data_IF_400226348841
#
_entry.id   IF_400226348841
#
_cell.length_a   1.000
_cell.length_b   1.000
_cell.length_c   1.000
_cell.angle_alpha   90.00
_cell.angle_beta   90.00
_cell.angle_gamma   90.00
#
_symmetry.space_group_name_H-M   'P 1'
#
loop_
_entity.id
_entity.type
_entity.pdbx_description
1 polymer ?
#
# COMPACT_ATOMS: atom_id res chain seq x y z
N UNK A 1 -10.49 14.56 -11.25
CA UNK A 1 -10.15 12.94 -11.27
C UNK A 1 -8.72 12.78 -10.39
N UNK A 2 -7.49 13.62 -11.01
CA UNK A 2 -6.47 13.91 -9.70
C UNK A 2 -6.61 14.54 -8.83
N UNK A 3 -6.63 15.78 -9.83
CA UNK A 3 -7.04 17.34 -8.82
C UNK A 3 -8.00 17.32 -7.38
N UNK A 4 -8.96 16.82 -8.46
CA UNK A 4 -10.00 16.41 -7.35
C UNK A 4 -9.94 15.81 -5.78
N UNK A 5 -9.56 14.99 -5.94
CA UNK A 5 -8.39 13.88 -4.84
C UNK A 5 -7.79 14.40 -3.85
N UNK A 6 -6.89 15.32 -4.65
CA UNK A 6 -5.90 15.94 -3.86
C UNK A 6 -7.24 17.23 -3.27
N UNK A 7 -7.67 18.05 -3.80
CA UNK A 7 -8.31 18.63 -3.04
C UNK A 7 -9.02 18.65 -1.95
N UNK A 8 -9.66 17.21 -1.94
CA UNK A 8 -10.91 16.75 -1.42
C UNK A 8 -9.83 16.63 -0.10
N UNK A 9 -8.83 15.77 -0.03
CA UNK A 9 -7.32 15.62 0.98
C UNK A 9 -7.13 17.14 1.70
N UNK A 10 -7.43 17.92 0.69
CA UNK A 10 -6.38 18.92 1.27
C UNK A 10 -7.75 19.95 2.24
N UNK A 11 -8.76 19.95 2.11
CA UNK A 11 -9.87 20.45 2.54
C UNK A 11 -9.76 19.70 4.14
N UNK A 12 -10.04 17.84 4.14
CA UNK A 12 -9.74 17.24 5.29
C UNK A 12 -8.88 17.54 5.88
N UNK A 13 -7.60 17.72 5.21
CA UNK A 13 -6.52 18.14 6.67
C UNK A 13 -6.61 20.14 6.83
N UNK A 14 -8.09 20.72 6.76
CA UNK A 14 -7.92 21.91 6.71
C UNK A 14 -6.71 22.82 6.12
N UNK A 15 -5.92 22.67 4.87
CA UNK A 15 -4.83 23.26 4.24
C UNK A 15 -5.71 24.18 2.51
N UNK A 16 -4.61 24.65 2.30
CA UNK A 16 -4.74 25.01 0.45
C UNK A 16 -3.64 24.66 -0.46
N UNK A 17 -4.29 24.69 -1.51
CA UNK A 17 -3.62 23.72 -2.48
C UNK A 17 -1.97 24.43 -2.19
N UNK A 18 -2.18 26.22 -2.29
CA UNK A 18 -0.74 26.91 -2.18
C UNK A 18 0.01 26.34 -1.18
N UNK A 19 -0.76 26.15 0.05
CA UNK A 19 -0.15 25.42 1.31
C UNK A 19 0.71 24.10 1.16
N UNK A 20 0.31 23.40 0.32
CA UNK A 20 0.30 22.11 0.05
C UNK A 20 1.77 21.98 -0.84
N UNK A 21 1.45 22.86 -1.65
CA UNK A 21 2.70 22.99 -2.80
C UNK A 21 3.73 23.84 -1.58
N UNK A 22 3.64 24.73 -0.81
CA UNK A 22 5.04 25.44 0.00
C UNK A 22 5.17 24.26 0.82
N UNK A 23 4.50 23.28 1.59
CA UNK A 23 5.17 22.27 2.55
C UNK A 23 5.63 20.93 1.65
N UNK A 24 5.55 20.92 0.41
CA UNK A 24 6.15 19.83 -0.40
C UNK A 24 7.26 20.34 -1.38
N UNK A 25 7.49 21.65 -1.67
CA UNK A 25 8.67 22.26 -2.02
C UNK A 25 8.51 22.38 -3.42
N UNK A 26 7.22 22.38 -3.34
CA UNK A 26 6.66 22.78 -5.31
C UNK A 26 6.47 23.89 -5.41
N UNK A 27 6.65 23.87 -6.66
CA UNK A 27 6.23 25.68 -7.34
C UNK A 27 4.76 26.19 -7.21
N UNK A 28 4.63 27.45 -7.10
CA UNK A 28 3.42 27.99 -7.05
C UNK A 28 2.72 27.01 -8.33
N UNK A 29 1.20 27.12 -7.84
CA UNK A 29 0.41 26.57 -9.40
C UNK A 29 0.51 24.79 -9.90
N UNK A 30 1.53 24.39 -9.43
CA UNK A 30 2.37 23.26 -9.78
C UNK A 30 0.87 21.96 -10.10
N UNK A 31 0.29 21.91 -8.90
CA UNK A 31 -0.08 20.68 -8.35
C UNK A 31 -1.61 20.99 -9.16
N UNK A 32 -1.93 22.94 -9.84
CA UNK A 32 -3.26 23.02 -10.30
C UNK A 32 -3.33 22.72 -11.92
N UNK A 33 -1.85 22.23 -12.37
CA UNK A 33 -1.51 22.00 -13.93
C UNK A 33 -1.86 20.61 -14.22
N UNK A 34 -1.87 19.69 -12.95
CA UNK A 34 -2.13 18.26 -13.25
C UNK A 34 -3.44 17.83 -13.96
N UNK A 35 -4.40 19.23 -13.59
CA UNK A 35 -5.50 18.86 -14.63
C UNK A 35 -5.09 18.33 -16.54
N UNK A 36 -3.99 19.29 -16.79
CA UNK A 36 -3.08 19.31 -18.30
C UNK A 36 -2.33 18.59 -18.70
N UNK A 37 -0.93 18.17 -17.31
CA UNK A 37 -0.22 17.64 -17.76
C UNK A 37 0.54 17.08 -16.44
N UNK A 38 0.39 15.50 -16.54
CA UNK A 38 0.45 14.66 -15.30
C UNK A 38 1.62 14.70 -14.73
N UNK A 39 1.68 14.75 -13.26
CA UNK A 39 2.57 14.58 -12.70
C UNK A 39 3.87 13.70 -12.59
N UNK A 40 5.41 14.22 -12.73
CA UNK A 40 6.01 12.80 -12.05
C UNK A 40 5.96 12.10 -11.20
N UNK A 41 6.26 10.78 -10.99
CA UNK A 41 6.10 9.72 -10.25
C UNK A 41 6.56 10.43 -8.79
N UNK A 42 7.98 10.77 -8.84
CA UNK A 42 8.49 11.21 -7.29
C UNK A 42 7.25 12.37 -6.47
N UNK A 43 6.59 13.08 -7.88
CA UNK A 43 5.94 14.14 -7.52
C UNK A 43 4.59 13.53 -6.76
N UNK A 44 4.02 12.85 -7.74
CA UNK A 44 2.88 12.24 -6.81
C UNK A 44 3.20 11.46 -5.95
N UNK A 45 4.10 10.34 -5.37
CA UNK A 45 4.46 9.82 -4.40
C UNK A 45 4.60 11.23 -3.45
N UNK A 46 5.45 12.11 -3.25
CA UNK A 46 5.24 13.01 -2.42
C UNK A 46 4.07 13.98 -1.59
N UNK A 47 2.58 13.48 -2.67
CA UNK A 47 1.72 14.13 -2.35
C UNK A 47 1.12 13.17 -1.42
N UNK A 48 0.94 11.82 -1.82
CA UNK A 48 0.83 10.64 -1.44
C UNK A 48 0.76 10.15 -0.04
N UNK A 49 2.26 10.19 0.33
CA UNK A 49 2.87 10.56 1.37
C UNK A 49 2.41 11.54 2.22
N UNK A 50 2.17 12.68 1.86
CA UNK A 50 2.38 13.42 2.93
C UNK A 50 0.29 13.27 3.28
N UNK A 51 -0.48 12.66 2.65
CA UNK A 51 -1.84 12.50 2.67
C UNK A 51 -1.74 11.10 3.67
N UNK A 52 -0.91 10.17 3.51
CA UNK A 52 -0.80 8.74 3.80
C UNK A 52 -1.56 8.07 2.86
N UNK A 53 -1.80 8.15 2.07
CA UNK A 53 -2.63 7.35 1.06
C UNK A 53 -1.62 6.84 0.01
N UNK A 54 -2.13 5.84 -1.00
CA UNK A 54 -1.73 4.98 -2.03
C UNK A 54 -1.69 6.53 -3.33
N UNK A 55 -0.62 6.15 -4.19
CA UNK A 55 -0.31 6.98 -5.10
C UNK A 55 -1.96 6.43 -6.12
N UNK A 56 -2.15 5.02 -6.39
CA UNK A 56 -3.36 4.30 -6.92
C UNK A 56 -4.71 4.99 -6.47
N UNK A 57 -4.95 5.04 -4.96
CA UNK A 57 -6.10 6.25 -4.84
C UNK A 57 -5.88 7.73 -4.94
N UNK A 58 -5.10 8.40 -5.26
CA UNK A 58 -4.76 9.60 -6.10
C UNK A 58 -5.03 9.35 -7.44
N UNK A 59 -4.78 8.29 -8.01
CA UNK A 59 -5.01 7.93 -9.54
C UNK A 59 -6.51 7.68 -9.89
N UNK A 60 -7.19 7.58 -8.92
CA UNK A 60 -8.84 6.88 -8.90
C UNK A 60 -8.72 5.40 -9.67
N UNK A 61 -7.28 4.43 -9.26
CA UNK A 61 -7.25 3.10 -9.28
C UNK A 61 -8.38 2.35 -8.53
N UNK A 62 -8.53 2.71 -7.44
CA UNK A 62 -9.14 2.45 -6.23
C UNK A 62 -9.69 3.24 -5.23
N UNK A 63 -10.95 3.05 -4.63
CA UNK A 63 -11.36 3.86 -3.20
C UNK A 63 -10.60 3.38 -2.20
N UNK A 64 -9.87 2.63 -2.41
CA UNK A 64 -9.04 2.13 -0.74
C UNK A 64 -8.17 3.19 -0.70
N UNK A 65 -7.80 4.05 0.36
CA UNK A 65 -6.92 5.24 0.78
C UNK A 65 -5.65 4.59 1.33
N UNK A 66 -5.82 3.87 1.58
CA UNK A 66 -4.54 3.23 2.55
C UNK A 66 -3.82 2.46 1.89
N UNK A 67 -2.35 2.95 2.32
CA UNK A 67 -0.97 2.88 1.68
C UNK A 67 -0.88 1.12 1.84
N UNK A 68 -1.29 0.33 1.00
CA UNK A 68 -0.48 -1.12 1.19
C UNK A 68 0.58 -1.37 1.68
N UNK A 69 0.80 -1.88 3.41
CA UNK A 69 2.08 -2.02 3.39
C UNK A 69 2.67 -2.70 1.94
N UNK A 70 3.90 -2.15 1.66
CA UNK A 70 4.61 -3.13 1.11
C UNK A 70 5.40 -4.23 2.01
N UNK A 71 4.71 -4.71 2.53
CA UNK A 71 5.02 -6.13 2.81
C UNK A 71 6.43 -6.37 2.48
N UNK A 72 7.35 -5.55 3.15
CA UNK A 72 9.42 -6.12 3.01
C UNK A 72 9.39 -7.31 3.22
N UNK A 73 8.40 -8.67 3.56
CA UNK A 73 8.68 -9.85 3.34
C UNK A 73 8.97 -10.05 2.09
N UNK A 74 10.66 -9.74 2.20
CA UNK A 74 11.72 -10.59 1.09
C UNK A 74 10.75 -11.99 1.30
N UNK A 75 10.04 -12.30 0.61
CA UNK A 75 9.26 -13.29 0.55
C UNK A 75 7.90 -12.95 -0.30
N UNK A 76 7.98 -13.26 -1.88
CA UNK A 76 8.01 -14.14 -2.36
C UNK A 76 7.34 -15.11 -1.57
N UNK A 77 6.54 -15.88 -0.31
CA UNK A 77 5.99 -16.54 0.58
C UNK A 77 6.01 -17.85 -0.34
N UNK A 78 6.95 -18.59 0.37
CA UNK A 78 6.92 -19.83 -0.22
C UNK A 78 5.31 -20.87 -0.97
N UNK A 79 4.43 -20.04 0.01
CA UNK A 79 3.09 -20.09 0.17
C UNK A 79 2.52 -19.40 -1.64
N UNK A 80 2.97 -18.72 -2.09
CA UNK A 80 2.35 -18.11 -3.41
C UNK A 80 3.10 -19.10 -4.31
N UNK A 81 3.86 -20.06 -4.52
CA UNK A 81 4.19 -21.42 -5.09
C UNK A 81 3.11 -22.71 -4.61
N UNK A 82 2.16 -22.69 -4.11
CA UNK A 82 1.26 -23.46 -3.36
C UNK A 82 -0.17 -22.54 -4.26
N UNK A 83 -0.57 -23.29 -4.88
CA UNK A 83 -2.09 -22.76 -5.14
C UNK A 83 -2.77 -24.07 -4.69
N UNK A 84 -3.33 -23.94 -3.62
CA UNK A 84 -4.59 -24.64 -2.97
C UNK A 84 -5.75 -24.28 -3.78
N UNK A 85 -6.43 -25.30 -3.58
CA UNK A 85 -7.85 -25.38 -4.84
C UNK A 85 -8.64 -25.47 -3.50
N UNK A 86 -9.45 -24.49 -3.65
CA UNK A 86 -10.60 -24.19 -2.05
C UNK A 86 -11.71 -24.65 -2.91
N UNK A 87 -12.00 -24.33 -4.23
CA UNK A 87 -13.36 -23.65 -4.64
C UNK A 87 -14.44 -25.44 -4.35
N UNK A 88 -14.30 -26.43 -4.28
CA UNK A 88 -15.23 -26.89 -3.19
C UNK A 88 -14.94 -26.98 -2.06
N UNK A 89 -14.91 -26.16 -1.19
CA UNK A 89 -14.49 -25.65 0.70
C UNK A 89 -15.59 -24.83 0.55
N UNK A 90 -15.68 -25.07 1.83
CA UNK A 90 -16.89 -23.88 2.73
C UNK A 90 -15.73 -23.13 3.50
N UNK A 91 -16.02 -21.81 3.93
CA UNK A 91 -15.20 -20.66 4.93
C UNK A 91 -14.68 -21.35 6.04
N UNK A 92 -15.46 -22.19 6.76
CA UNK A 92 -14.97 -22.45 7.79
C UNK A 92 -13.41 -23.82 8.13
N UNK A 93 -13.73 -24.64 6.69
CA UNK A 93 -12.87 -25.40 6.36
C UNK A 93 -11.40 -24.62 6.06
N UNK A 94 -12.22 -23.38 4.60
CA UNK A 94 -10.81 -22.32 4.69
C UNK A 94 -10.28 -22.02 5.83
N UNK A 95 -10.98 -21.45 6.67
CA UNK A 95 -10.22 -20.69 7.71
C UNK A 95 -9.14 -21.74 8.40
N UNK A 96 -9.89 -22.96 8.50
CA UNK A 96 -8.94 -24.21 9.36
C UNK A 96 -7.90 -24.14 8.62
N UNK A 97 -8.26 -24.38 7.54
CA UNK A 97 -6.47 -24.68 6.74
C UNK A 97 -5.78 -23.18 6.59
N UNK A 98 -6.01 -22.32 6.55
CA UNK A 98 -4.90 -20.86 6.88
C UNK A 98 -4.46 -20.89 7.84
N UNK A 99 -5.59 -21.62 9.44
CA UNK A 99 -4.16 -20.88 10.54
C UNK A 99 -3.70 -22.29 10.59
N UNK A 100 -3.85 -23.74 10.24
CA UNK A 100 -2.73 -24.84 10.61
C UNK A 100 -1.80 -24.14 9.52
N UNK A 101 -1.83 -23.47 8.54
CA UNK A 101 -0.70 -23.40 7.35
C UNK A 101 0.47 -22.22 8.13
N UNK A 102 -0.26 -21.40 8.73
CA UNK A 102 0.60 -19.89 9.44
C UNK A 102 1.10 -20.83 10.41
N UNK A 103 0.42 -21.42 11.58
CA UNK A 103 1.25 -22.42 12.98
C UNK A 103 2.40 -23.29 12.11
N UNK A 104 2.18 -23.85 10.85
CA UNK A 104 3.51 -24.81 10.62
C UNK A 104 4.75 -23.65 9.95
N UNK A 105 4.18 -22.08 9.53
CA UNK A 105 4.98 -21.96 9.00
C UNK A 105 6.58 -20.67 9.85
N UNK A 106 5.05 -20.58 10.91
CA UNK A 106 5.75 -20.14 11.92
C UNK A 106 7.05 -20.77 12.53
N UNK A 107 6.24 -22.34 13.14
CA UNK A 107 7.19 -23.33 13.18
C UNK A 107 8.88 -23.89 12.61
N UNK A 108 8.28 -23.55 11.16
CA UNK A 108 9.64 -23.52 10.13
C UNK A 108 10.78 -22.07 10.40
N UNK A 109 10.13 -21.20 10.55
CA UNK A 109 10.67 -20.06 10.57
C UNK A 109 11.62 -19.63 11.93
N UNK A 110 10.98 -20.79 13.47
CA UNK A 110 11.80 -20.49 14.36
C UNK A 110 12.85 -21.83 14.13
N UNK A 111 12.87 -22.60 13.91
CA UNK A 111 13.67 -23.92 13.77
C UNK A 111 14.62 -23.69 12.69
N UNK A 112 14.70 -22.31 11.82
CA UNK A 112 15.65 -21.74 10.68
C UNK A 112 16.34 -20.79 11.41
N UNK A 113 15.78 -20.26 11.99
CA UNK A 113 16.74 -19.05 13.50
C UNK A 113 17.49 -19.87 14.34
N UNK A 114 16.59 -20.64 15.02
CA UNK A 114 17.62 -21.64 15.82
C UNK A 114 18.63 -22.61 15.06
N UNK A 115 18.65 -22.66 14.08
CA UNK A 115 19.57 -23.26 13.02
C UNK A 115 20.58 -22.50 13.04
N UNK A 116 20.43 -21.18 12.66
CA UNK A 116 21.68 -20.39 12.53
C UNK A 116 22.30 -19.63 13.90
N UNK A 117 21.92 -19.41 15.01
CA UNK A 117 22.09 -19.52 16.40
C UNK A 117 23.13 -20.29 17.21
N UNK A 118 23.33 -22.06 16.50
CA UNK A 118 23.73 -22.73 16.95
C UNK A 118 25.30 -22.57 16.06
N UNK A 119 25.35 -21.89 15.07
CA UNK A 119 26.65 -22.25 14.19
C UNK A 119 27.51 -20.94 14.38
#
# INVERSE_FOLDING_TARGET
>A
MLLDKVKELAREKNITIAELERKLDFSQGSISRWVKQSPSSERLQKVADYFEVSTDYLLGRTEDRTIQPIDNHTGDSILSHFRLNTADMDSESIEEIEEEINEYMDFLIQRAKAKKEKK
#
